data_IF_268028613762
#
_entry.id   IF_268028613762
#
_cell.length_a   1.000
_cell.length_b   1.000
_cell.length_c   1.000
_cell.angle_alpha   90.00
_cell.angle_beta   90.00
_cell.angle_gamma   90.00
#
_symmetry.space_group_name_H-M   'P 1'
#
loop_
_entity.id
_entity.type
_entity.pdbx_description
1 polymer ?
#
# COMPACT_ATOMS: atom_id res chain seq x y z
N UNK A 1 -5.83 -17.38 -15.65
CA UNK A 1 -4.87 -17.51 -15.19
C UNK A 1 -4.11 -16.74 -14.14
N UNK A 2 -5.14 -16.28 -13.41
CA UNK A 2 -5.21 -14.88 -12.45
C UNK A 2 -5.14 -15.39 -10.82
N UNK A 3 -4.56 -16.26 -10.47
CA UNK A 3 -4.34 -16.47 -9.34
C UNK A 3 -3.13 -17.24 -8.81
N UNK A 4 -2.07 -16.31 -9.25
CA UNK A 4 -0.82 -16.38 -9.91
C UNK A 4 -0.06 -16.34 -8.09
N UNK A 5 -0.63 -14.76 -7.37
CA UNK A 5 0.03 -14.34 -6.53
C UNK A 5 -0.06 -14.97 -5.02
N UNK A 6 -1.20 -15.94 -4.67
CA UNK A 6 -1.56 -16.76 -3.69
C UNK A 6 -1.09 -17.67 -4.16
N UNK A 7 -0.96 -18.61 -5.38
CA UNK A 7 -0.28 -19.75 -5.97
C UNK A 7 0.96 -19.75 -5.71
N UNK A 8 2.02 -18.77 -5.46
CA UNK A 8 3.42 -18.42 -5.52
C UNK A 8 4.02 -18.38 -4.22
N UNK A 9 3.34 -18.20 -3.42
CA UNK A 9 3.54 -17.70 -2.07
C UNK A 9 4.55 -18.98 -1.74
N UNK A 10 5.36 -19.25 -0.51
CA UNK A 10 6.11 -20.51 -0.33
C UNK A 10 4.84 -20.68 1.16
N UNK A 11 4.87 -22.11 1.47
CA UNK A 11 4.02 -22.40 2.86
C UNK A 11 4.45 -21.62 3.89
N UNK A 12 5.62 -21.13 4.04
CA UNK A 12 6.12 -19.97 5.10
C UNK A 12 5.59 -18.70 4.97
N UNK A 13 5.34 -18.33 4.00
CA UNK A 13 4.99 -16.92 3.88
C UNK A 13 3.62 -17.04 4.00
N UNK A 14 3.07 -17.99 3.25
CA UNK A 14 0.75 -18.47 3.86
C UNK A 14 0.80 -19.08 5.59
N UNK A 15 1.67 -19.17 5.89
CA UNK A 15 1.44 -19.66 7.59
C UNK A 15 2.09 -18.45 8.61
N UNK A 16 3.15 -17.47 7.74
CA UNK A 16 3.01 -15.84 8.47
C UNK A 16 2.13 -15.41 8.38
N UNK A 17 1.64 -14.84 7.43
CA UNK A 17 0.27 -13.89 6.90
C UNK A 17 -1.36 -14.71 7.83
N UNK A 18 -1.19 -15.80 7.91
CA UNK A 18 -2.15 -16.79 9.02
C UNK A 18 -1.70 -16.48 10.45
N UNK A 19 -0.59 -16.35 10.40
CA UNK A 19 -0.28 -15.53 11.76
C UNK A 19 -0.03 -14.44 12.34
N UNK A 20 0.27 -13.98 11.11
CA UNK A 20 -0.18 -11.74 11.28
C UNK A 20 -1.58 -11.71 11.67
N UNK A 21 -2.26 -11.93 10.93
CA UNK A 21 -3.95 -11.88 10.68
C UNK A 21 -4.64 -12.72 11.86
N UNK A 22 -3.83 -13.57 12.68
CA UNK A 22 -4.90 -14.15 13.76
C UNK A 22 -5.27 -12.88 14.48
N UNK A 23 -6.70 -13.15 14.62
CA UNK A 23 -7.62 -12.31 15.39
C UNK A 23 -7.45 -12.52 16.71
N UNK A 24 -7.24 -11.67 17.26
CA UNK A 24 -7.97 -11.13 18.53
C UNK A 24 -9.45 -11.21 18.28
N UNK A 25 -10.03 -12.16 19.05
CA UNK A 25 -11.22 -12.31 19.51
C UNK A 25 -12.40 -11.21 18.00
N UNK A 26 -13.45 -12.79 17.63
CA UNK A 26 -14.61 -12.22 17.08
C UNK A 26 -14.90 -11.51 16.19
N UNK A 27 -13.85 -11.44 15.11
CA UNK A 27 -14.48 -10.63 13.87
C UNK A 27 -14.82 -11.53 12.62
N UNK A 28 -14.66 -11.53 11.16
CA UNK A 28 -15.14 -11.32 9.96
C UNK A 28 -14.83 -13.32 10.01
N UNK A 29 -13.33 -13.98 10.44
CA UNK A 29 -13.27 -15.22 10.25
C UNK A 29 -13.83 -16.07 11.77
N UNK A 30 -14.42 -15.30 12.79
CA UNK A 30 -15.35 -16.25 13.44
C UNK A 30 -16.97 -16.38 12.91
N UNK A 31 -17.27 -15.12 12.30
CA UNK A 31 -18.55 -15.27 11.52
C UNK A 31 -18.48 -16.07 10.24
N UNK A 32 -17.55 -15.54 9.44
CA UNK A 32 -17.36 -17.13 8.53
C UNK A 32 -17.53 -18.29 8.88
N UNK A 33 -16.77 -18.85 10.21
CA UNK A 33 -16.79 -20.07 11.01
C UNK A 33 -18.39 -20.65 11.30
N UNK A 34 -19.14 -19.71 11.93
CA UNK A 34 -20.29 -19.95 12.02
C UNK A 34 -21.32 -20.14 10.73
N UNK A 35 -20.80 -19.57 9.38
CA UNK A 35 -21.80 -19.83 8.44
C UNK A 35 -21.26 -20.87 7.45
N UNK A 36 -20.80 -22.07 8.32
CA UNK A 36 -20.56 -23.80 7.75
C UNK A 36 -21.91 -24.19 6.96
N UNK A 37 -23.47 -23.12 7.29
CA UNK A 37 -25.00 -23.61 7.03
C UNK A 37 -24.90 -23.21 5.44
N UNK A 38 -25.21 -24.29 4.22
CA UNK A 38 -25.35 -23.93 3.07
C UNK A 38 -25.64 -22.80 2.21
N UNK A 39 -26.41 -21.48 3.25
CA UNK A 39 -27.09 -20.42 3.04
C UNK A 39 -26.11 -19.84 4.86
N UNK A 40 -25.53 -18.39 4.30
CA UNK A 40 -24.80 -17.79 5.51
C UNK A 40 -25.86 -17.11 5.77
N UNK A 41 -25.71 -16.30 7.01
CA UNK A 41 -26.09 -15.28 7.65
C UNK A 41 -26.13 -14.11 7.02
N UNK A 42 -26.31 -13.44 6.08
CA UNK A 42 -26.12 -12.53 5.31
C UNK A 42 -25.70 -11.03 6.21
N UNK A 43 -26.66 -10.68 6.84
CA UNK A 43 -26.62 -9.66 8.14
C UNK A 43 -25.99 -9.66 8.78
N UNK A 44 -25.38 -10.61 9.52
CA UNK A 44 -24.17 -11.04 10.46
C UNK A 44 -22.63 -10.79 9.89
N UNK A 45 -22.76 -11.42 8.31
CA UNK A 45 -21.47 -10.77 8.03
C UNK A 45 -21.54 -9.21 7.23
N UNK A 46 -22.53 -8.40 6.66
CA UNK A 46 -22.65 -7.80 6.50
C UNK A 46 -22.29 -6.35 8.09
N UNK A 47 -22.87 -6.61 9.19
CA UNK A 47 -22.44 -6.61 10.29
C UNK A 47 -20.78 -6.15 10.50
N UNK A 48 -20.26 -7.35 9.93
CA UNK A 48 -18.64 -8.15 9.92
C UNK A 48 -18.09 -7.00 9.55
N UNK A 49 -18.23 -6.68 8.08
CA UNK A 49 -17.77 -6.22 7.29
C UNK A 49 -17.88 -4.15 7.43
N UNK A 50 -18.93 -4.18 8.38
CA UNK A 50 -19.09 -2.53 8.71
C UNK A 50 -18.27 -2.38 9.76
N UNK A 51 -17.98 -3.60 11.31
CA UNK A 51 -17.68 -3.18 11.91
C UNK A 51 -15.84 -3.52 12.03
N UNK A 52 -15.23 -3.86 10.50
CA UNK A 52 -14.32 -3.85 10.01
C UNK A 52 -13.42 -2.22 9.40
N UNK A 53 -14.80 -1.77 9.60
CA UNK A 53 -14.44 -0.60 8.92
C UNK A 53 -14.63 -0.49 7.89
N UNK A 54 -15.29 -1.51 6.81
CA UNK A 54 -15.65 -1.20 5.11
C UNK A 54 -16.50 -0.17 5.09
N UNK A 55 -17.07 0.47 5.92
CA UNK A 55 -18.09 0.66 5.70
C UNK A 55 -19.05 1.01 5.42
N UNK A 56 -20.55 1.05 5.12
CA UNK A 56 -21.95 0.65 5.56
C UNK A 56 -21.80 0.24 3.66
N UNK A 57 -21.56 1.66 2.94
CA UNK A 57 -22.15 1.38 1.37
C UNK A 57 -21.44 0.20 1.09
N UNK A 58 -20.07 0.65 0.75
CA UNK A 58 -18.84 -0.88 0.54
C UNK A 58 -19.69 -2.26 0.98
N UNK A 59 -19.89 -2.60 2.12
CA UNK A 59 -20.01 -3.82 3.09
C UNK A 59 -21.62 -4.36 2.32
N UNK A 60 -22.46 -3.20 2.18
CA UNK A 60 -23.34 -3.94 0.95
C UNK A 60 -23.27 -3.96 -0.08
N UNK A 61 -22.50 -3.27 -1.05
CA UNK A 61 -22.50 -3.79 -2.13
C UNK A 61 -21.87 -5.13 -1.97
N UNK A 62 -21.06 -5.44 -1.51
CA UNK A 62 -20.46 -6.65 -1.47
C UNK A 62 -21.27 -7.38 -1.06
N UNK A 63 -22.16 -7.56 -0.35
CA UNK A 63 -22.81 -8.51 0.24
C UNK A 63 -23.86 -8.81 -0.69
N UNK A 64 -24.65 -7.69 -0.97
CA UNK A 64 -25.64 -7.99 -2.75
C UNK A 64 -24.83 -8.70 -4.53
N UNK A 65 -23.60 -8.02 -4.21
CA UNK A 65 -22.69 -9.10 -5.35
C UNK A 65 -22.69 -10.76 -4.68
N UNK A 66 -22.09 -10.89 -3.61
CA UNK A 66 -22.07 -12.36 -2.92
C UNK A 66 -23.10 -13.06 -2.99
N UNK A 67 -24.13 -12.46 -2.82
CA UNK A 67 -25.50 -12.78 -3.19
C UNK A 67 -26.37 -13.42 -4.47
N UNK A 68 -25.83 -12.58 -5.29
CA UNK A 68 -26.37 -12.88 -6.63
C UNK A 68 -24.85 -13.57 -7.42
N UNK A 69 -23.96 -14.34 -6.78
CA UNK A 69 -23.52 -15.36 -7.15
C UNK A 69 -24.04 -16.39 -6.69
N UNK A 70 -23.90 -17.32 -8.06
CA UNK A 70 -24.60 -19.26 -8.22
C UNK A 70 -23.64 -19.76 -7.75
N UNK A 71 -22.33 -19.72 -7.91
CA UNK A 71 -21.53 -20.50 -7.96
C UNK A 71 -20.34 -21.02 -6.62
N UNK A 72 -20.64 -21.82 -5.75
CA UNK A 72 -20.56 -22.06 -4.64
C UNK A 72 -21.30 -21.90 -3.36
N UNK A 73 -20.61 -22.09 -2.41
CA UNK A 73 -21.12 -22.33 -1.03
C UNK A 73 -21.02 -20.03 -0.57
N UNK A 74 -21.69 -19.71 0.09
CA UNK A 74 -21.89 -18.58 0.37
C UNK A 74 -20.43 -17.63 0.92
N UNK A 75 -19.73 -18.81 1.56
CA UNK A 75 -18.33 -18.36 1.78
C UNK A 75 -17.52 -17.98 0.63
N UNK A 76 -17.50 -19.26 -0.32
CA UNK A 76 -16.21 -19.11 -1.58
C UNK A 76 -17.22 -17.82 -1.98
N UNK A 77 -18.51 -17.53 -2.23
CA UNK A 77 -19.11 -16.61 -3.22
C UNK A 77 -18.30 -14.79 -2.52
N UNK A 78 -18.69 -14.97 -0.95
CA UNK A 78 -18.32 -13.65 -0.61
C UNK A 78 -16.53 -13.65 -0.69
N UNK A 79 -15.57 -14.33 -0.69
CA UNK A 79 -14.02 -14.90 -1.00
C UNK A 79 -14.00 -14.02 -1.63
N UNK A 80 -14.79 -14.54 -3.35
CA UNK A 80 -14.50 -14.47 -4.56
C UNK A 80 -14.87 -12.90 -4.68
N UNK A 81 -15.71 -12.19 -4.17
CA UNK A 81 -16.04 -11.12 -4.40
C UNK A 81 -15.35 -9.60 -3.65
N UNK A 82 -14.28 -10.22 -2.22
CA UNK A 82 -13.68 -9.67 -1.65
C UNK A 82 -12.03 -9.46 -2.26
N UNK A 83 -12.04 -10.92 -3.00
CA UNK A 83 -10.33 -10.70 -3.42
C UNK A 83 -10.89 -9.83 -4.99
N UNK A 84 -11.59 -10.22 -5.54
CA UNK A 84 -12.15 -9.19 -6.92
C UNK A 84 -11.94 -7.83 -6.57
N UNK A 85 -12.88 -7.09 -5.32
CA UNK A 85 -12.54 -6.22 -5.17
C UNK A 85 -11.06 -5.15 -4.22
N UNK A 86 -10.45 -6.14 -4.09
CA UNK A 86 -8.98 -6.07 -3.86
C UNK A 86 -7.81 -5.85 -4.95
N UNK A 87 -8.12 -6.54 -6.21
CA UNK A 87 -7.62 -6.58 -7.20
C UNK A 87 -8.38 -5.92 -8.42
N UNK A 88 -9.47 -5.17 -8.33
CA UNK A 88 -10.06 -4.67 -9.27
C UNK A 88 -9.27 -3.56 -10.24
N UNK A 89 -7.85 -3.39 -9.96
CA UNK A 89 -7.31 -2.39 -10.64
C UNK A 89 -6.72 -3.55 -11.68
N UNK A 90 -6.57 -4.71 -11.35
CA UNK A 90 -5.76 -6.06 -12.35
C UNK A 90 -6.24 -6.39 -13.60
N UNK A 91 -5.74 -5.49 -14.15
CA UNK A 91 -4.27 -5.79 -15.58
C UNK A 91 -3.03 -5.31 -14.87
N UNK A 92 -2.83 -5.31 -13.64
CA UNK A 92 -1.42 -4.97 -13.10
C UNK A 92 -0.58 -6.60 -13.07
N UNK A 93 0.10 -6.54 -13.88
CA UNK A 93 0.99 -7.68 -13.69
C UNK A 93 1.13 -7.62 -11.96
N UNK A 94 1.78 -8.85 -11.15
CA UNK A 94 2.33 -8.90 -10.34
C UNK A 94 3.02 -8.18 -9.75
N UNK A 95 3.44 -7.25 -8.44
CA UNK A 95 4.14 -5.87 -8.18
C UNK A 95 5.22 -6.70 -8.20
N UNK A 96 6.43 -6.43 -9.21
CA UNK A 96 7.66 -6.76 -9.56
C UNK A 96 8.89 -5.26 -9.20
N UNK A 97 9.12 -5.16 -7.71
CA UNK A 97 9.69 -4.35 -7.26
C UNK A 97 10.93 -3.66 -7.87
N UNK A 98 11.49 -3.96 -9.20
CA UNK A 98 12.22 -3.99 -10.26
C UNK A 98 11.93 -2.89 -11.41
N UNK A 99 10.18 -3.43 -11.54
CA UNK A 99 9.50 -2.65 -12.14
C UNK A 99 8.33 -1.73 -12.03
N UNK A 100 8.23 -0.75 -11.43
CA UNK A 100 8.70 0.20 -11.89
C UNK A 100 9.57 0.98 -11.27
N UNK A 101 10.75 1.97 -12.09
CA UNK A 101 12.16 2.87 -12.26
C UNK A 101 11.82 3.68 -10.97
N UNK A 102 10.82 4.00 -11.19
CA UNK A 102 10.35 5.49 -9.81
C UNK A 102 9.30 4.76 -8.68
N UNK A 103 9.22 4.64 -7.85
CA UNK A 103 7.96 4.29 -7.11
C UNK A 103 8.09 5.67 -6.19
N UNK A 104 7.06 6.57 -5.82
CA UNK A 104 6.83 7.65 -5.13
C UNK A 104 5.77 6.97 -3.73
N UNK A 105 6.08 7.21 -2.40
CA UNK A 105 5.23 6.86 -1.34
C UNK A 105 5.21 8.48 -1.00
N UNK A 106 3.10 8.05 -1.16
CA UNK A 106 2.22 9.11 -0.94
C UNK A 106 1.65 8.74 0.75
N UNK A 107 0.84 9.45 1.12
CA UNK A 107 0.00 9.21 2.13
C UNK A 107 0.39 9.64 3.87
N UNK A 108 -0.53 10.10 4.84
CA UNK A 108 -0.71 10.59 5.74
C UNK A 108 0.99 10.31 6.73
N UNK A 109 1.08 11.07 7.49
CA UNK A 109 2.14 11.10 9.10
C UNK A 109 1.96 9.99 9.89
N UNK A 110 2.76 8.97 9.66
CA UNK A 110 2.35 7.84 10.76
C UNK A 110 1.70 6.46 9.90
N UNK A 111 1.56 6.76 8.96
CA UNK A 111 0.86 5.72 7.85
C UNK A 111 2.05 4.51 7.36
N UNK A 112 3.39 4.99 7.79
CA UNK A 112 4.87 3.93 7.71
C UNK A 112 5.05 4.00 6.38
N UNK A 113 5.25 5.15 5.44
CA UNK A 113 5.80 5.52 4.12
C UNK A 113 7.44 5.37 4.66
N UNK A 114 8.12 5.73 5.20
CA UNK A 114 9.75 5.81 6.02
C UNK A 114 10.06 4.21 5.57
N UNK A 115 9.35 3.52 6.68
CA UNK A 115 9.46 2.40 6.86
C UNK A 115 9.01 1.81 5.40
N UNK A 116 8.27 1.72 5.05
CA UNK A 116 7.56 1.07 3.42
C UNK A 116 8.94 1.56 2.12
N UNK A 117 9.67 2.18 2.56
CA UNK A 117 10.36 2.94 1.15
C UNK A 117 11.79 1.96 1.87
N UNK A 118 11.86 1.21 3.12
CA UNK A 118 12.99 0.61 3.67
C UNK A 118 12.58 -1.23 2.96
N UNK A 119 11.56 -1.34 3.49
CA UNK A 119 11.47 -2.52 3.16
C UNK A 119 11.06 -2.59 1.46
N UNK A 120 10.60 -2.07 0.39
CA UNK A 120 10.60 -2.07 -0.91
C UNK A 120 12.26 -1.72 -1.52
N UNK A 121 13.29 -1.18 -0.70
CA UNK A 121 14.29 -1.08 -0.88
C UNK A 121 15.05 -2.71 -0.54
N UNK A 122 14.87 -3.48 0.53
CA UNK A 122 15.29 -4.32 0.44
C UNK A 122 14.94 -5.36 -0.08
N UNK A 123 13.61 -5.96 -0.91
CA UNK A 123 12.95 -6.23 -1.15
C UNK A 123 13.47 -6.28 -3.46
N UNK A 124 13.71 -4.83 -3.00
CA UNK A 124 14.35 -4.98 -4.69
C UNK A 124 15.74 -5.19 -4.99
N UNK A 125 16.64 -5.20 -3.85
CA UNK A 125 17.65 -6.00 -3.70
C UNK A 125 17.72 -7.31 -4.12
N UNK A 126 16.63 -8.23 -3.02
CA UNK A 126 16.65 -9.49 -2.93
C UNK A 126 16.28 -9.81 -4.24
N UNK A 127 15.42 -9.31 -5.24
CA UNK A 127 15.48 -9.67 -6.72
C UNK A 127 16.69 -9.13 -7.75
N UNK A 128 17.14 -8.86 -7.10
CA UNK A 128 19.22 -8.23 -7.91
C UNK A 128 18.84 -6.85 -8.33
N UNK A 129 18.12 -6.11 -8.09
CA UNK A 129 17.93 -5.11 -8.36
C UNK A 129 19.16 -3.98 -7.32
N UNK A 130 19.46 -2.60 -8.20
CA UNK A 130 20.16 -2.17 -7.05
C UNK A 130 19.23 -0.49 -6.87
N UNK A 131 18.74 -0.27 -6.04
CA UNK A 131 17.92 0.64 -5.28
C UNK A 131 18.10 1.73 -5.03
N UNK A 132 17.71 3.01 -4.95
CA UNK A 132 18.14 4.14 -4.59
C UNK A 132 16.98 4.50 -3.51
N UNK A 133 17.41 5.03 -2.62
CA UNK A 133 16.16 5.92 -1.77
C UNK A 133 16.78 7.43 -1.47
N UNK A 134 15.07 7.89 -1.63
CA UNK A 134 15.43 9.57 -1.41
C UNK A 134 14.38 9.86 -0.11
N UNK A 135 15.17 10.65 0.73
CA UNK A 135 14.41 11.23 1.91
C UNK A 135 13.66 12.63 1.45
N UNK A 136 12.74 12.80 1.11
CA UNK A 136 11.99 13.71 0.57
C UNK A 136 10.85 14.55 1.42
N UNK A 137 10.85 13.96 2.50
CA UNK A 137 10.30 14.80 3.96
C UNK A 137 11.08 15.52 4.49
N UNK A 138 11.89 16.98 3.65
CA UNK A 138 12.29 17.80 3.87
C UNK A 138 11.92 18.95 5.04
N UNK A 139 10.45 18.52 5.58
CA UNK A 139 10.28 19.75 6.68
C UNK A 139 10.36 18.47 8.28
N UNK A 140 10.82 17.42 7.83
CA UNK A 140 10.89 16.71 9.05
C UNK A 140 12.64 16.23 9.81
N UNK A 141 13.20 16.79 10.07
CA UNK A 141 14.48 16.38 10.09
C UNK A 141 14.78 14.74 10.24
N UNK A 142 14.05 14.35 11.85
CA UNK A 142 14.27 13.43 12.14
C UNK A 142 13.59 12.14 11.09
N UNK A 143 12.63 12.40 10.05
CA UNK A 143 12.32 11.86 8.85
C UNK A 143 13.41 11.48 7.99
N UNK A 144 14.27 12.19 7.68
CA UNK A 144 15.53 11.95 6.97
C UNK A 144 16.60 11.31 7.91
N UNK A 145 16.74 11.57 9.37
CA UNK A 145 17.57 10.60 9.85
C UNK A 145 16.97 9.10 9.75
N UNK A 146 16.13 8.82 10.01
CA UNK A 146 14.79 7.99 10.04
C UNK A 146 15.29 6.79 8.80
N UNK A 147 15.03 7.88 7.87
CA UNK A 147 15.37 6.67 6.40
C UNK A 147 16.80 6.46 6.66
N UNK A 148 17.41 7.52 6.71
CA UNK A 148 18.98 7.23 6.82
C UNK A 148 19.55 6.20 7.36
N UNK A 149 18.91 6.23 8.59
CA UNK A 149 19.48 4.89 9.73
C UNK A 149 18.70 3.38 8.87
N UNK A 150 17.52 3.36 8.18
CA UNK A 150 16.96 2.18 7.65
C UNK A 150 18.00 1.83 6.42
N UNK A 151 18.13 3.03 5.59
CA UNK A 151 19.11 2.63 4.69
C UNK A 151 20.21 1.95 4.84
N UNK A 152 21.60 2.41 6.14
CA UNK A 152 22.29 1.95 6.14
C UNK A 152 22.38 0.30 6.66
N UNK A 153 21.33 -0.02 7.27
CA UNK A 153 20.66 -1.21 8.10
C UNK A 153 20.70 -2.49 6.60
N UNK A 154 19.83 -1.42 5.77
CA UNK A 154 19.60 -2.30 4.53
C UNK A 154 21.06 -2.22 3.39
N UNK A 155 22.09 -1.34 3.68
CA UNK A 155 22.94 -1.26 2.50
C UNK A 155 23.09 -0.87 1.09
N UNK A 156 21.56 0.26 1.39
CA UNK A 156 21.10 0.64 0.53
C UNK A 156 21.53 2.48 0.32
N UNK A 157 22.20 2.78 -0.92
CA UNK A 157 22.41 4.13 -0.85
C UNK A 157 20.74 5.27 -1.15
N UNK A 158 21.27 6.17 -0.33
CA UNK A 158 20.30 7.32 0.18
C UNK A 158 20.74 8.52 -0.47
N UNK A 159 20.12 9.31 -1.00
CA UNK A 159 20.10 10.93 -1.11
C UNK A 159 18.85 11.67 -0.48
N UNK A 160 19.64 12.19 0.37
CA UNK A 160 19.10 13.07 1.28
C UNK A 160 18.24 14.36 1.18
N UNK A 161 17.36 15.21 1.09
CA UNK A 161 16.88 16.23 0.95
C UNK A 161 17.28 17.24 2.36
N UNK A 162 17.59 18.51 1.65
CA UNK A 162 18.34 19.26 2.76
C UNK A 162 17.03 19.40 3.51
N UNK A 163 16.84 19.83 4.97
CA UNK A 163 15.76 20.00 5.89
C UNK A 163 15.34 21.84 5.55
N UNK A 164 14.13 21.58 5.76
CA UNK A 164 13.52 22.77 5.25
C UNK A 164 13.52 22.99 3.64
N UNK A 165 14.61 22.09 3.08
CA UNK A 165 14.84 22.59 1.58
C UNK A 165 13.93 21.93 0.76
N UNK A 166 13.74 22.52 -0.53
CA UNK A 166 12.37 21.97 -1.92
C UNK A 166 13.14 20.46 -2.02
N UNK A 167 11.57 19.68 -1.68
CA UNK A 167 11.68 17.93 -2.09
C UNK A 167 11.94 17.77 -3.28
N UNK A 168 11.64 18.49 -4.00
CA UNK A 168 11.59 18.51 -6.01
C UNK A 168 13.23 18.74 -5.98
N UNK A 169 14.18 19.05 -5.67
CA UNK A 169 15.04 19.45 -5.83
C UNK A 169 15.98 18.20 -5.06
N UNK A 170 15.86 17.42 -4.07
CA UNK A 170 16.32 15.94 -3.62
C UNK A 170 16.22 14.80 -4.95
N UNK A 171 14.18 14.79 -5.34
CA UNK A 171 14.38 13.99 -6.69
C UNK A 171 15.02 14.25 -7.43
N UNK A 172 15.30 15.79 -7.97
CA UNK A 172 16.44 15.98 -8.99
C UNK A 172 17.68 15.22 -8.91
N UNK A 173 18.26 15.48 -7.94
CA UNK A 173 19.82 15.06 -7.46
C UNK A 173 19.55 13.75 -7.48
N UNK A 174 18.58 12.76 -6.87
CA UNK A 174 18.40 11.52 -6.91
C UNK A 174 18.40 10.62 -8.31
N UNK A 175 17.68 11.11 -9.01
CA UNK A 175 17.54 10.77 -10.59
C UNK A 175 18.67 10.68 -11.42
N UNK A 176 19.37 12.13 -11.42
CA UNK A 176 20.43 11.90 -11.95
C UNK A 176 21.76 11.51 -11.53
N UNK A 177 21.71 11.16 -10.10
CA UNK A 177 22.60 10.44 -9.64
C UNK A 177 22.25 8.63 -9.89
N UNK A 178 20.56 8.43 -10.35
CA UNK A 178 20.26 6.96 -10.24
C UNK A 178 20.73 6.59 -11.67
N UNK A 179 20.56 8.14 -12.95
CA UNK A 179 20.92 7.73 -14.39
C UNK A 179 22.47 7.16 -14.88
N UNK A 180 23.18 7.67 -13.51
CA UNK A 180 24.50 7.99 -13.93
C UNK A 180 25.09 6.60 -13.34
N UNK A 181 24.44 6.38 -11.98
CA UNK A 181 25.37 5.12 -11.26
C UNK A 181 24.48 3.83 -11.56
N UNK A 182 23.49 3.88 -12.46
CA UNK A 182 22.93 2.48 -12.67
C UNK A 182 21.90 2.13 -11.91
N UNK A 183 21.66 3.01 -10.76
CA UNK A 183 20.63 2.92 -9.93
C UNK A 183 19.47 2.31 -10.80
N UNK A 184 18.25 1.22 -9.97
CA UNK A 184 16.77 1.23 -9.96
C UNK A 184 16.53 -0.33 -8.77
N UNK A 185 15.23 0.24 -8.51
CA UNK A 185 14.25 1.59 -8.33
C UNK A 185 14.92 3.03 -7.85
N UNK A 186 14.19 3.77 -7.94
CA UNK A 186 14.44 4.78 -7.22
C UNK A 186 13.12 5.42 -6.18
N UNK A 187 13.58 5.14 -4.73
CA UNK A 187 12.05 4.97 -4.06
C UNK A 187 12.28 6.41 -3.21
N UNK A 188 10.74 7.05 -3.55
CA UNK A 188 10.70 8.55 -2.98
C UNK A 188 9.76 8.18 -1.45
N UNK A 189 10.88 8.44 -0.71
CA UNK A 189 9.86 8.79 0.97
C UNK A 189 9.59 10.29 1.18
N UNK A 190 7.94 10.69 0.79
CA UNK A 190 7.39 12.04 1.19
C UNK A 190 6.77 12.52 2.04
N UNK A 191 6.82 13.77 2.59
CA UNK A 191 5.81 13.95 3.13
C UNK A 191 4.50 13.63 3.71
N UNK A 192 3.99 13.58 4.72
CA UNK A 192 2.71 13.48 5.01
C UNK A 192 1.69 14.21 5.75
N UNK A 193 1.58 15.50 5.34
CA UNK A 193 1.49 16.76 6.53
C UNK A 193 -0.15 17.24 5.53
N UNK A 194 -1.47 16.12 6.06
CA UNK A 194 -2.65 16.74 5.88
C UNK A 194 -2.95 17.67 6.60
N UNK A 195 -3.03 18.18 7.27
CA UNK A 195 -3.19 19.47 7.88
C UNK A 195 -2.58 20.79 7.24
N UNK A 196 -2.19 20.86 6.34
CA UNK A 196 -1.75 21.97 5.36
C UNK A 196 -2.30 21.15 3.78
N UNK A 197 -3.63 20.93 4.02
CA UNK A 197 -3.57 20.22 2.33
C UNK A 197 -3.76 20.54 1.46
N UNK A 198 -3.76 22.00 1.10
CA UNK A 198 -3.45 22.60 -0.04
C UNK A 198 -1.90 22.63 -0.55
N UNK A 199 -0.73 23.10 0.37
CA UNK A 199 0.55 23.16 0.41
C UNK A 199 0.93 21.40 -0.12
N UNK A 200 0.82 20.92 0.52
CA UNK A 200 0.83 19.11 0.54
C UNK A 200 0.73 19.02 -1.02
N UNK A 201 -0.40 19.05 -1.59
CA UNK A 201 -1.15 18.34 -2.66
C UNK A 201 -0.51 19.34 -4.09
N UNK A 202 -0.22 20.59 -3.65
CA UNK A 202 0.68 21.28 -4.61
C UNK A 202 2.53 20.53 -5.23
N UNK A 203 3.03 20.24 -4.06
CA UNK A 203 4.37 19.73 -3.59
C UNK A 203 3.96 18.39 -4.63
N UNK A 204 3.05 17.49 -3.89
CA UNK A 204 3.20 16.35 -4.71
C UNK A 204 2.57 16.80 -5.80
N UNK A 205 2.03 17.14 -6.75
CA UNK A 205 1.83 17.63 -8.17
C UNK A 205 3.24 18.57 -9.11
N UNK A 206 4.06 18.62 -8.23
CA UNK A 206 5.25 19.11 -8.12
C UNK A 206 6.42 18.40 -8.86
N UNK A 207 6.62 17.46 -7.48
CA UNK A 207 6.87 16.08 -7.55
C UNK A 207 6.84 15.34 -8.73
N UNK A 208 5.67 14.95 -9.01
CA UNK A 208 5.10 14.22 -10.16
C UNK A 208 5.83 14.63 -11.23
N UNK A 209 5.84 16.07 -11.45
CA UNK A 209 6.37 16.72 -12.96
C UNK A 209 7.36 16.64 -12.91
N UNK A 210 8.29 17.00 -11.89
CA UNK A 210 9.56 16.46 -11.72
C UNK A 210 10.19 15.28 -12.12
N UNK A 211 9.47 14.45 -12.07
CA UNK A 211 10.08 12.85 -12.23
C UNK A 211 9.51 12.74 -13.90
N UNK A 212 8.47 13.31 -14.23
CA UNK A 212 8.01 12.92 -15.60
C UNK A 212 8.81 13.62 -16.79
N UNK A 213 9.50 14.89 -16.39
CA UNK A 213 10.45 15.46 -16.94
C UNK A 213 11.78 15.03 -16.98
N UNK A 214 12.10 14.53 -15.61
CA UNK A 214 13.72 14.51 -15.64
C UNK A 214 14.11 12.70 -16.33
N UNK A 215 12.95 12.27 -16.18
CA UNK A 215 12.78 10.33 -16.22
C UNK A 215 11.65 10.26 -17.41
N UNK A 216 11.38 10.45 -18.30
CA UNK A 216 10.36 10.47 -19.33
C UNK A 216 9.97 8.94 -20.27
N UNK A 217 10.86 7.85 -19.73
CA UNK A 217 10.66 6.94 -19.98
C UNK A 217 11.01 5.81 -19.35
N UNK A 218 10.98 6.43 -17.67
CA UNK A 218 10.72 5.54 -16.07
C UNK A 218 9.49 5.39 -16.47
N UNK A 219 9.10 4.29 -15.88
CA UNK A 219 7.55 3.90 -15.35
C UNK A 219 7.70 4.21 -14.01
N UNK A 220 7.17 5.24 -13.78
CA UNK A 220 6.63 5.47 -12.05
C UNK A 220 5.28 5.07 -11.84
N UNK A 221 5.14 4.84 -10.75
CA UNK A 221 4.38 4.33 -9.87
C UNK A 221 4.10 5.07 -8.47
N UNK A 222 2.90 5.34 -8.00
CA UNK A 222 2.41 5.90 -7.25
C UNK A 222 1.35 4.74 -6.12
N UNK A 223 2.56 5.25 -5.20
CA UNK A 223 1.40 3.78 -4.07
C UNK A 223 1.29 4.94 -2.70
N UNK A 224 -0.24 4.81 -2.59
CA UNK A 224 -0.40 5.27 -1.16
C UNK A 224 -0.42 4.45 -0.26
N UNK A 225 0.45 4.83 0.35
CA UNK A 225 0.81 3.65 2.13
C UNK A 225 -0.61 4.33 2.60
N UNK A 226 -1.26 2.97 3.00
CA UNK A 226 -2.39 3.50 4.17
C UNK A 226 -2.60 2.50 5.41
N UNK A 227 -2.79 3.22 6.48
CA UNK A 227 -2.69 2.45 7.65
C UNK A 227 -4.25 1.89 7.27
N UNK A 228 -4.24 0.37 8.18
CA UNK A 228 -5.10 -0.14 7.97
C UNK A 228 -5.67 -0.19 9.52
N UNK A 229 -5.48 0.79 10.40
CA UNK A 229 -6.40 1.76 11.38
C UNK A 229 -6.53 2.65 11.24
N UNK A 230 -6.54 3.21 10.35
CA UNK A 230 -7.06 4.67 9.64
C UNK A 230 -9.15 4.46 9.70
N UNK A 231 -9.35 3.57 9.66
CA UNK A 231 -10.89 3.91 9.42
C UNK A 231 -11.72 4.24 8.50
N UNK A 232 -12.64 5.03 8.19
CA UNK A 232 -12.91 5.31 7.35
C UNK A 232 -12.30 6.99 6.76
N UNK A 233 -11.89 7.19 7.37
CA UNK A 233 -10.89 8.34 7.49
C UNK A 233 -10.30 8.20 6.48
N UNK A 234 -9.26 6.81 6.30
CA UNK A 234 -8.36 6.32 5.39
C UNK A 234 -9.06 6.43 4.04
N UNK A 235 -10.63 6.17 3.64
CA UNK A 235 -10.86 6.85 2.19
C UNK A 235 -10.55 8.04 1.36
N UNK A 236 -11.39 8.97 2.81
CA UNK A 236 -11.04 10.83 2.45
C UNK A 236 -10.18 10.96 2.75
N UNK A 237 -8.87 10.35 2.88
CA UNK A 237 -7.53 10.82 2.63
C UNK A 237 -7.21 10.28 1.36
N UNK A 238 -7.02 9.28 1.23
CA UNK A 238 -7.23 8.21 -0.62
C UNK A 238 -7.49 9.35 -1.57
N UNK A 239 -8.91 9.70 -1.21
CA UNK A 239 -9.13 10.53 -2.48
C UNK A 239 -8.52 11.74 -2.82
N UNK A 240 -8.00 12.34 -1.35
CA UNK A 240 -6.69 13.41 -1.56
C UNK A 240 -5.80 13.46 -2.30
N UNK A 241 -5.37 12.04 -1.87
CA UNK A 241 -4.00 11.96 -2.60
C UNK A 241 -3.78 11.76 -3.85
N UNK A 242 -4.91 10.27 -4.47
CA UNK A 242 -5.39 10.21 -5.71
C UNK A 242 -5.12 11.53 -6.77
N UNK A 243 -6.32 12.61 -6.10
CA UNK A 243 -6.38 14.01 -7.27
C UNK A 243 -5.28 14.70 -7.32
N UNK A 244 -4.54 14.33 -6.38
CA UNK A 244 -2.63 15.31 -6.28
C UNK A 244 -1.80 15.06 -7.10
N UNK A 245 -1.95 13.38 -7.01
CA UNK A 245 -0.42 12.99 -7.42
C UNK A 245 -0.86 11.56 -8.14
N UNK A 246 -2.30 11.33 -8.19
CA UNK A 246 -2.36 10.06 -9.26
C UNK A 246 -1.87 8.88 -8.96
N UNK A 247 -2.53 7.66 -7.93
CA UNK A 247 -2.42 6.71 -7.11
C UNK A 247 -2.39 5.79 -8.06
N UNK A 248 -1.63 4.97 -8.17
CA UNK A 248 -1.75 3.30 -9.15
C UNK A 248 -2.00 2.11 -8.05
N UNK A 249 -1.65 2.45 -6.58
CA UNK A 249 -2.13 1.20 -6.24
C UNK A 249 -1.74 1.42 -4.24
N UNK A 250 -2.24 0.65 -3.52
CA UNK A 250 -2.29 0.71 -2.17
C UNK A 250 -0.99 0.12 -1.59
N UNK A 251 -0.24 0.42 -0.77
CA UNK A 251 0.15 -0.36 0.51
C UNK A 251 -0.25 -0.27 1.54
N UNK A 252 -0.82 -1.25 2.27
CA UNK A 252 -1.66 -1.63 3.38
C UNK A 252 -0.68 -1.83 4.16
N UNK A 253 -0.37 -1.16 5.58
CA UNK A 253 0.11 -0.95 6.99
C UNK A 253 -0.03 -1.17 8.05
N UNK A 254 0.66 -2.22 9.00
CA UNK A 254 -0.07 -2.09 10.57
C UNK A 254 -0.82 -3.16 10.79
N UNK A 255 -1.06 -4.26 9.77
CA UNK A 255 -2.12 -5.38 9.85
C UNK A 255 -1.42 -6.06 11.17
N UNK A 256 -0.61 -6.38 11.73
CA UNK A 256 0.01 -7.04 12.89
C UNK A 256 -0.79 -6.24 13.99
N UNK A 257 -1.17 -5.12 14.39
CA UNK A 257 -1.24 -4.06 15.37
C UNK A 257 -2.61 -4.45 15.66
N UNK A 258 -3.46 -5.67 14.85
CA UNK A 258 -4.95 -5.80 15.07
C UNK A 258 -5.80 -5.26 14.06
N UNK A 259 -5.68 -4.72 12.97
CA UNK A 259 -6.24 -3.50 12.51
C UNK A 259 -7.40 -4.39 12.14
N UNK A 260 -8.50 -3.43 11.47
CA UNK A 260 -9.39 -4.37 10.52
C UNK A 260 -9.30 -4.84 9.39
N UNK A 261 -8.88 -3.99 8.55
CA UNK A 261 -7.94 -3.92 7.20
C UNK A 261 -9.31 -3.67 6.72
N UNK A 262 -11.07 -3.27 6.72
CA UNK A 262 -11.72 -2.69 5.56
C UNK A 262 -11.95 -1.81 5.22
N UNK A 263 -10.89 -0.71 5.26
CA UNK A 263 -10.72 0.36 4.59
C UNK A 263 -9.93 -0.02 3.48
N UNK A 264 -9.24 -0.76 3.62
CA UNK A 264 -8.57 -1.04 2.05
C UNK A 264 -10.09 -1.90 0.82
N UNK A 265 -10.66 -1.98 1.61
CA UNK A 265 -11.58 -2.52 0.66
C UNK A 265 -12.71 -1.64 0.21
N UNK A 266 -12.88 -0.55 1.10
CA UNK A 266 -13.30 0.78 0.47
C UNK A 266 -12.36 1.59 -0.60
N UNK A 267 -11.56 1.56 -0.01
CA UNK A 267 -10.19 2.73 -0.87
C UNK A 267 -10.31 1.67 -2.30
N UNK A 268 -9.78 0.54 -2.20
CA UNK A 268 -9.77 -0.31 -3.57
C UNK A 268 -10.86 -0.30 -4.62
N UNK A 269 -12.39 -0.44 -4.45
CA UNK A 269 -13.29 -0.31 -4.70
C UNK A 269 -13.36 0.98 -5.32
N UNK A 270 -13.53 1.82 -4.23
CA UNK A 270 -14.27 3.26 -4.77
C UNK A 270 -13.33 4.56 -5.85
N UNK A 271 -11.87 4.01 -5.65
CA UNK A 271 -10.65 4.65 -6.24
C UNK A 271 -10.62 3.48 -7.57
N UNK A 272 -10.62 2.29 -7.18
CA UNK A 272 -10.76 1.53 -8.50
C UNK A 272 -8.92 1.24 -8.18
N UNK A 273 -8.18 0.91 -7.44
CA UNK A 273 -6.65 1.03 -6.95
C UNK A 273 -6.34 -0.24 -6.47
N UNK A 274 -5.41 -1.22 -7.16
CA UNK A 274 -4.94 -2.11 -6.27
C UNK A 274 -4.14 -2.55 -5.42
N UNK A 275 -4.50 -3.03 -4.13
CA UNK A 275 -3.85 -3.35 -3.12
C UNK A 275 -2.34 -4.14 -3.90
N UNK A 276 -1.19 -3.24 -3.76
CA UNK A 276 0.15 -3.90 -4.35
C UNK A 276 1.45 -4.60 -3.20
N UNK A 277 1.08 -4.02 -2.42
CA UNK A 277 1.73 -4.82 -1.03
C UNK A 277 1.28 -4.62 0.35
N UNK A 278 1.66 -5.76 0.57
CA UNK A 278 0.99 -5.61 2.75
C UNK A 278 2.02 -5.61 3.53
N UNK A 279 1.97 -4.79 4.51
CA UNK A 279 3.06 -4.85 5.48
C UNK A 279 2.49 -5.95 6.59
N UNK A 280 3.22 -6.26 7.02
CA UNK A 280 2.31 -7.68 8.19
C UNK A 280 3.48 -7.37 9.55
N UNK A 281 4.11 -6.70 9.77
CA UNK A 281 5.29 -6.11 10.60
C UNK A 281 6.24 -5.21 10.30
N UNK A 282 7.23 -5.59 11.80
CA UNK A 282 8.41 -4.24 11.46
C UNK A 282 10.03 -4.49 10.59
N UNK A 283 9.90 -5.68 10.36
CA UNK A 283 10.83 -6.56 9.28
C UNK A 283 10.81 -6.17 8.14
N UNK A 284 12.16 -5.99 7.46
CA UNK A 284 12.90 -5.75 6.16
C UNK A 284 11.67 -6.71 5.42
N UNK A 285 11.97 -7.98 5.71
CA UNK A 285 11.00 -8.70 5.09
C UNK A 285 10.11 -8.98 5.19
N UNK A 286 9.30 -8.75 6.25
CA UNK A 286 7.64 -8.56 6.55
C UNK A 286 6.96 -7.55 5.36
N UNK A 287 7.23 -7.86 3.89
CA UNK A 287 6.04 -7.35 3.00
C UNK A 287 6.17 -8.26 2.18
N UNK A 288 4.58 -8.29 1.72
CA UNK A 288 4.38 -9.18 0.90
C UNK A 288 3.51 -8.74 -0.30
#
# INVERSE_FOLDING_TARGET
MKLAFWRTSTKAEQENISAAVAPSGGGIIAALRRSLAPEPDWPALEEALILSDAGTATARVVIDEAKGLRDGDGTTRLRSVLLKALDDGANASPADVRDPSVILLVGVNGAGKTTTAAKLAARAQSAGGTPLLVAADTFRAAAIDQLRLLAEREQVPVIEGRPGGDPAAAIHDALTAARVRGLSPVIIDTAGRLQTKHGLMDELAKMRRVIEKLAPDARVEVLLVLDATAGQNGLAQARGFDRAAGVDGVVLTKLDAGARGGVALSVCRELSLPVRWVCVGEGSRDLL
#
